data_IF_442439443693
#
_entry.id   IF_442439443693
#
_cell.length_a   1.000
_cell.length_b   1.000
_cell.length_c   1.000
_cell.angle_alpha   90.00
_cell.angle_beta   90.00
_cell.angle_gamma   90.00
#
_symmetry.space_group_name_H-M   'P 1'
#
loop_
_entity.id
_entity.type
_entity.pdbx_description
1 polymer ?
#
# COMPACT_ATOMS: atom_id res chain seq x y z
N UNK A 1 -30.49 -15.95 77.79
CA UNK A 1 -30.01 -15.67 77.01
C UNK A 1 -31.36 -16.20 76.11
N UNK A 2 -31.30 -15.80 74.89
CA UNK A 2 -32.33 -15.80 73.97
C UNK A 2 -32.20 -17.09 73.07
N UNK A 3 -31.98 -18.30 72.72
CA UNK A 3 -31.39 -18.85 71.33
C UNK A 3 -32.64 -18.87 70.27
N UNK A 4 -31.58 -18.27 69.43
CA UNK A 4 -32.35 -18.30 68.27
C UNK A 4 -32.67 -19.49 67.24
N UNK A 5 -33.95 -19.96 67.62
CA UNK A 5 -33.84 -21.27 66.65
C UNK A 5 -33.93 -20.61 65.02
N UNK A 6 -32.88 -21.52 64.23
CA UNK A 6 -32.62 -21.38 63.30
C UNK A 6 -33.55 -22.81 62.70
N UNK A 7 -34.81 -21.90 61.70
CA UNK A 7 -35.19 -23.26 60.91
C UNK A 7 -34.63 -23.09 59.58
N UNK A 8 -34.26 -24.09 59.77
CA UNK A 8 -34.10 -24.55 57.91
C UNK A 8 -34.89 -24.09 56.90
N UNK A 9 -34.83 -23.49 55.50
CA UNK A 9 -35.38 -22.69 54.77
C UNK A 9 -36.02 -24.32 54.02
N UNK A 10 -37.06 -24.03 54.09
CA UNK A 10 -38.06 -25.16 53.26
C UNK A 10 -37.37 -25.31 51.95
N UNK A 11 -36.93 -26.80 51.25
CA UNK A 11 -36.55 -26.70 50.08
C UNK A 11 -37.17 -26.49 49.16
N UNK A 12 -36.40 -25.97 47.94
CA UNK A 12 -37.63 -25.14 46.68
C UNK A 12 -37.53 -26.55 46.28
N UNK A 13 -39.36 -25.64 45.56
CA UNK A 13 -40.09 -27.06 44.78
C UNK A 13 -39.26 -27.34 43.46
N UNK A 14 -39.38 -28.64 42.96
CA UNK A 14 -38.79 -28.61 41.48
C UNK A 14 -39.27 -27.71 40.33
N UNK A 15 -40.19 -27.00 39.81
CA UNK A 15 -40.35 -26.00 39.01
C UNK A 15 -39.96 -24.85 39.28
N UNK A 16 -39.20 -24.38 40.51
CA UNK A 16 -38.27 -23.08 40.91
C UNK A 16 -37.24 -23.65 40.96
N UNK A 17 -36.21 -24.96 40.66
CA UNK A 17 -34.93 -25.48 40.48
C UNK A 17 -35.00 -25.07 38.71
N UNK A 18 -36.05 -26.04 38.14
CA UNK A 18 -36.29 -25.69 36.86
C UNK A 18 -35.73 -24.75 36.15
N UNK A 19 -36.61 -23.37 36.51
CA UNK A 19 -36.73 -22.51 36.18
C UNK A 19 -35.43 -21.29 36.85
N UNK A 20 -34.78 -21.55 37.68
CA UNK A 20 -33.43 -21.15 37.86
C UNK A 20 -32.18 -21.45 37.09
N UNK A 21 -32.60 -22.93 37.07
CA UNK A 21 -31.45 -23.84 36.16
C UNK A 21 -31.42 -23.31 34.68
N UNK A 22 -32.79 -22.89 33.90
CA UNK A 22 -32.85 -22.35 32.83
C UNK A 22 -32.45 -20.83 32.45
N UNK A 23 -32.69 -20.65 33.47
CA UNK A 23 -32.37 -19.25 33.54
C UNK A 23 -30.33 -19.06 33.81
N UNK A 24 -29.89 -19.39 34.50
CA UNK A 24 -28.62 -19.97 34.17
C UNK A 24 -28.06 -20.70 33.08
N UNK A 25 -28.20 -21.55 32.60
CA UNK A 25 -28.37 -22.41 31.61
C UNK A 25 -28.44 -21.14 30.30
N UNK A 26 -29.65 -20.16 30.02
CA UNK A 26 -29.52 -19.48 29.54
C UNK A 26 -28.17 -18.12 29.15
N UNK A 27 -27.88 -17.61 30.46
CA UNK A 27 -27.01 -16.89 30.62
C UNK A 27 -25.55 -16.92 29.99
N UNK A 28 -25.44 -18.70 30.78
CA UNK A 28 -23.81 -19.02 30.11
C UNK A 28 -23.76 -19.41 28.60
N UNK A 29 -24.93 -19.80 28.04
CA UNK A 29 -24.97 -19.76 26.66
C UNK A 29 -24.92 -18.36 25.86
N UNK A 30 -25.46 -17.70 26.43
CA UNK A 30 -25.64 -16.45 25.71
C UNK A 30 -24.50 -15.71 25.92
N UNK A 31 -23.65 -15.62 26.93
CA UNK A 31 -21.99 -15.05 27.48
C UNK A 31 -21.02 -16.15 26.47
N UNK A 32 -21.82 -17.17 26.39
CA UNK A 32 -20.91 -18.05 25.44
C UNK A 32 -20.92 -17.62 24.12
N UNK A 33 -21.90 -17.59 23.29
CA UNK A 33 -21.89 -17.21 21.83
C UNK A 33 -21.83 -15.25 21.82
N UNK A 34 -22.08 -14.52 22.42
CA UNK A 34 -21.14 -12.90 22.96
C UNK A 34 -20.00 -13.46 22.86
N UNK A 35 -19.20 -14.03 23.25
CA UNK A 35 -17.63 -13.79 22.89
C UNK A 35 -17.24 -14.74 22.00
N UNK A 36 -18.08 -15.64 21.57
CA UNK A 36 -17.42 -16.24 19.84
C UNK A 36 -17.88 -15.16 18.93
N UNK A 37 -19.05 -14.23 19.36
CA UNK A 37 -19.31 -13.61 17.84
C UNK A 37 -18.38 -12.25 18.35
N UNK A 38 -17.88 -12.00 19.32
CA UNK A 38 -16.90 -10.66 19.72
C UNK A 38 -15.59 -10.99 19.20
N UNK A 39 -15.09 -12.61 18.96
CA UNK A 39 -13.96 -13.10 18.87
C UNK A 39 -13.70 -13.23 17.26
N UNK A 40 -14.64 -13.34 16.60
CA UNK A 40 -14.87 -13.82 15.20
C UNK A 40 -14.99 -12.99 15.06
N UNK A 41 -15.95 -11.33 15.44
CA UNK A 41 -15.58 -9.99 14.76
C UNK A 41 -13.83 -9.41 14.53
N UNK A 42 -13.24 -9.78 16.11
CA UNK A 42 -11.93 -8.99 16.11
C UNK A 42 -11.29 -9.48 14.70
N UNK A 43 -11.31 -11.14 14.64
CA UNK A 43 -10.56 -12.19 13.71
C UNK A 43 -10.56 -11.19 12.78
N UNK A 44 -12.00 -11.10 12.00
CA UNK A 44 -12.29 -10.43 11.00
C UNK A 44 -11.51 -8.95 10.72
N UNK A 45 -11.83 -8.61 11.48
CA UNK A 45 -11.27 -6.94 11.45
C UNK A 45 -9.89 -7.30 11.50
N UNK A 46 -9.18 -7.82 11.99
CA UNK A 46 -7.70 -7.72 12.20
C UNK A 46 -7.18 -8.71 11.24
N UNK A 47 -7.54 -9.50 10.41
CA UNK A 47 -7.23 -9.89 8.81
C UNK A 47 -7.66 -8.93 7.84
N UNK A 48 -8.64 -8.37 8.08
CA UNK A 48 -9.09 -7.38 7.01
C UNK A 48 -7.69 -5.79 7.16
N UNK A 49 -7.75 -5.32 8.06
CA UNK A 49 -6.48 -4.42 8.41
C UNK A 49 -5.24 -5.15 7.60
N UNK A 50 -4.80 -6.17 7.93
CA UNK A 50 -3.62 -7.16 7.80
C UNK A 50 -3.78 -6.94 6.34
N UNK A 51 -4.82 -7.36 4.97
CA UNK A 51 -4.74 -7.56 4.42
C UNK A 51 -4.78 -6.06 3.85
N UNK A 52 -5.25 -5.07 4.23
CA UNK A 52 -5.13 -3.32 3.49
C UNK A 52 -3.91 -2.89 3.54
N UNK A 53 -2.88 -3.11 5.04
CA UNK A 53 -1.91 -2.16 4.95
C UNK A 53 -0.75 -3.49 4.34
N UNK A 54 -0.92 -4.66 4.12
CA UNK A 54 -0.02 -5.55 2.79
C UNK A 54 -0.19 -5.13 1.83
N UNK A 55 -1.30 -5.14 0.92
CA UNK A 55 -1.62 -4.59 -0.38
C UNK A 55 -1.10 -2.76 -0.91
N UNK A 56 -1.78 -2.09 0.36
CA UNK A 56 -1.33 -0.57 -0.18
C UNK A 56 -0.55 0.31 0.75
N UNK A 57 0.85 -0.14 0.29
CA UNK A 57 1.62 0.96 0.67
C UNK A 57 1.30 2.24 0.65
N UNK A 58 1.92 3.29 1.83
CA UNK A 58 1.19 4.74 1.96
C UNK A 58 2.70 5.11 1.64
N UNK A 59 2.55 5.78 0.54
CA UNK A 59 4.24 6.27 0.35
C UNK A 59 3.93 8.35 0.43
N UNK A 60 5.23 8.36 1.32
CA UNK A 60 5.26 10.28 1.00
C UNK A 60 6.45 10.34 -0.06
N UNK A 61 5.67 11.34 -0.61
CA UNK A 61 7.11 12.19 -1.56
C UNK A 61 7.53 13.21 -0.99
N UNK A 62 8.87 12.96 -1.17
CA UNK A 62 10.19 13.34 -0.56
C UNK A 62 10.65 14.30 -2.26
N UNK A 63 10.60 15.33 -2.25
CA UNK A 63 11.49 15.94 -3.42
C UNK A 63 10.58 16.70 -4.72
N UNK A 64 11.30 17.22 -5.56
CA UNK A 64 10.56 18.55 -6.08
C UNK A 64 11.02 17.50 -7.69
N UNK A 65 11.49 16.28 -7.58
CA UNK A 65 11.95 15.61 -8.87
C UNK A 65 10.87 15.62 -10.01
N UNK A 66 10.01 15.18 -9.71
CA UNK A 66 8.32 15.39 -10.28
C UNK A 66 7.61 16.21 -10.53
N UNK A 67 7.43 17.86 -10.12
CA UNK A 67 7.17 19.09 -10.67
C UNK A 67 6.91 19.25 -11.70
N UNK A 68 5.86 19.99 -12.39
CA UNK A 68 4.69 20.03 -11.73
C UNK A 68 4.04 18.55 -11.29
N UNK A 69 4.08 17.26 -11.84
CA UNK A 69 3.09 16.42 -12.00
C UNK A 69 2.56 15.63 -10.49
N UNK A 70 4.06 15.93 -9.65
CA UNK A 70 4.16 15.58 -8.07
C UNK A 70 4.75 16.28 -6.93
N UNK A 71 3.87 16.92 -5.98
CA UNK A 71 4.59 17.87 -5.32
C UNK A 71 5.32 17.51 -4.09
N UNK A 72 6.07 18.19 -3.16
CA UNK A 72 6.55 17.62 -1.96
C UNK A 72 5.79 17.43 -1.00
N UNK A 73 5.50 16.70 -0.09
CA UNK A 73 4.33 16.04 0.76
C UNK A 73 3.03 15.34 0.02
N UNK A 74 2.61 15.25 -0.76
CA UNK A 74 1.54 14.41 -1.31
C UNK A 74 2.33 13.06 -0.91
N UNK A 75 0.67 12.79 -1.17
CA UNK A 75 0.54 11.21 -1.01
C UNK A 75 0.06 10.18 -1.91
N UNK A 76 0.98 9.31 -1.83
CA UNK A 76 0.44 8.53 -3.33
C UNK A 76 0.49 6.86 -2.58
N UNK A 77 -0.79 6.11 -2.86
CA UNK A 77 -0.78 5.25 -3.02
C UNK A 77 0.01 4.33 -4.54
N UNK A 78 1.20 3.12 -3.68
CA UNK A 78 1.18 2.62 -4.80
C UNK A 78 0.56 1.51 -4.78
N UNK A 79 0.53 0.87 -6.09
CA UNK A 79 -0.07 -0.69 -6.13
C UNK A 79 1.19 -1.17 -6.60
N UNK A 80 1.44 -2.44 -6.22
CA UNK A 80 2.18 -3.79 -6.46
C UNK A 80 1.35 -4.20 -7.55
N UNK A 81 2.27 -3.86 -9.26
CA UNK A 81 2.44 -4.49 -10.42
C UNK A 81 3.04 -5.27 -10.65
N UNK A 82 3.44 -6.02 -11.23
CA UNK A 82 4.63 -7.02 -12.08
C UNK A 82 4.92 -6.48 -13.80
N UNK A 83 3.88 -5.44 -13.92
CA UNK A 83 4.37 -4.51 -15.29
C UNK A 83 3.86 -3.51 -15.29
N UNK A 84 4.73 -2.90 -15.81
CA UNK A 84 4.86 -1.18 -16.47
C UNK A 84 5.23 -1.44 -17.66
N UNK A 85 3.91 0.00 -17.74
CA UNK A 85 4.10 -0.07 -19.44
C UNK A 85 5.15 1.71 -19.11
N UNK A 86 4.93 2.00 -20.60
CA UNK A 86 5.69 3.49 -20.72
C UNK A 86 4.69 4.70 -20.59
N UNK A 87 5.08 5.29 -19.35
CA UNK A 87 4.14 6.35 -18.83
C UNK A 87 3.70 6.54 -17.41
N UNK A 88 4.09 4.91 -16.67
CA UNK A 88 3.38 4.61 -15.38
C UNK A 88 4.46 5.73 -14.64
N UNK A 89 4.19 5.83 -13.53
CA UNK A 89 4.83 6.57 -12.22
C UNK A 89 5.35 5.19 -11.25
N UNK A 90 6.55 5.17 -11.15
CA UNK A 90 7.25 3.99 -10.29
C UNK A 90 7.94 4.73 -9.36
N UNK A 91 7.21 4.51 -7.88
CA UNK A 91 8.24 4.70 -6.96
C UNK A 91 9.35 3.69 -6.58
N UNK A 92 10.69 4.02 -5.93
CA UNK A 92 10.97 3.11 -5.16
C UNK A 92 12.39 3.48 -4.38
N UNK A 93 12.59 3.13 -3.77
CA UNK A 93 13.66 2.99 -2.26
C UNK A 93 15.45 3.17 -3.29
N UNK A 94 16.02 4.30 -2.64
CA UNK A 94 16.92 4.56 -2.98
C UNK A 94 17.94 5.32 -1.58
N UNK A 95 18.42 3.95 -0.83
CA UNK A 95 18.70 4.14 0.67
C UNK A 95 17.79 4.56 1.34
N UNK A 96 17.71 5.65 2.13
CA UNK A 96 16.71 5.90 2.69
C UNK A 96 15.52 6.60 2.34
N UNK A 97 15.77 6.90 1.14
CA UNK A 97 14.53 7.73 0.49
C UNK A 97 13.75 7.46 -0.65
N UNK A 98 12.36 7.48 -0.66
CA UNK A 98 11.68 7.27 -1.85
C UNK A 98 11.97 8.11 -3.17
N UNK A 99 12.13 7.66 -3.83
CA UNK A 99 11.81 8.36 -5.25
C UNK A 99 10.93 7.66 -6.21
N UNK A 100 10.10 8.94 -6.63
CA UNK A 100 8.83 8.64 -7.98
C UNK A 100 9.87 8.77 -9.03
N UNK A 101 9.74 8.20 -10.04
CA UNK A 101 10.07 8.62 -11.23
C UNK A 101 8.87 8.29 -12.56
N UNK A 102 9.63 8.44 -14.03
CA UNK A 102 8.15 7.90 -14.84
C UNK A 102 8.78 7.25 -15.58
N UNK A 103 8.42 5.59 -15.67
CA UNK A 103 8.81 4.65 -16.26
C UNK A 103 8.55 5.20 -18.25
N UNK A 104 9.98 5.05 -18.84
CA UNK A 104 9.84 5.91 -20.23
C UNK A 104 10.01 4.13 -21.13
N UNK A 105 10.74 3.39 -20.56
CA UNK A 105 10.70 2.07 -21.44
C UNK A 105 11.30 0.56 -20.64
N UNK A 106 10.95 0.02 -20.97
CA UNK A 106 10.70 -1.37 -20.36
C UNK A 106 12.34 -2.44 -21.35
N UNK A 107 12.15 -3.36 -20.84
CA UNK A 107 12.92 -4.39 -21.09
C UNK A 107 13.44 -4.56 -22.74
N UNK A 108 14.87 -4.84 -23.06
CA UNK A 108 14.62 -5.11 -24.60
C UNK A 108 14.38 -3.76 -25.37
N UNK A 109 13.91 -2.67 -24.58
CA UNK A 109 13.33 -1.53 -25.90
C UNK A 109 14.62 -0.81 -25.90
N UNK A 110 14.64 0.46 -27.27
CA UNK A 110 16.01 1.51 -26.96
C UNK A 110 15.52 2.70 -26.90
N UNK A 111 16.37 3.30 -26.41
CA UNK A 111 16.18 4.79 -25.89
C UNK A 111 17.01 5.62 -26.60
N UNK A 112 16.87 6.72 -26.93
CA UNK A 112 17.35 7.61 -27.75
C UNK A 112 16.85 8.85 -27.52
N UNK A 113 18.15 10.03 -27.37
CA UNK A 113 17.90 11.53 -26.70
C UNK A 113 18.59 12.43 -27.64
N UNK A 114 17.52 13.31 -28.00
CA UNK A 114 18.06 14.68 -29.19
C UNK A 114 18.69 15.63 -28.02
N UNK A 115 19.60 16.31 -28.90
CA UNK A 115 19.96 17.97 -28.27
C UNK A 115 18.97 18.48 -27.41
N UNK A 116 17.71 18.44 -28.16
CA UNK A 116 16.75 19.49 -27.77
C UNK A 116 15.79 18.20 -26.16
N UNK A 117 16.29 17.66 -25.94
CA UNK A 117 15.96 16.96 -24.81
C UNK A 117 14.76 16.31 -24.75
N UNK A 118 14.30 15.70 -26.54
CA UNK A 118 12.99 14.78 -27.10
C UNK A 118 13.78 13.43 -26.47
N UNK A 119 13.04 12.29 -26.42
CA UNK A 119 13.01 10.82 -25.77
C UNK A 119 12.23 10.40 -26.94
N UNK A 120 12.90 9.30 -27.85
CA UNK A 120 12.49 8.65 -28.88
C UNK A 120 12.62 7.42 -27.97
N UNK A 121 11.81 6.04 -28.25
CA UNK A 121 11.72 4.54 -27.74
C UNK A 121 11.28 3.91 -29.16
N UNK A 122 12.29 2.78 -29.29
CA UNK A 122 12.34 2.16 -30.63
C UNK A 122 12.17 2.95 -31.71
N UNK A 123 12.99 4.32 -31.72
CA UNK A 123 12.44 4.77 -33.28
C UNK A 123 11.40 5.85 -33.16
N UNK A 124 10.38 5.88 -32.12
CA UNK A 124 9.25 6.39 -31.66
C UNK A 124 9.52 7.40 -30.78
N UNK A 125 9.34 8.85 -31.42
CA UNK A 125 9.44 9.51 -30.98
C UNK A 125 8.24 9.68 -29.28
N UNK A 126 8.31 10.09 -28.44
CA UNK A 126 7.92 9.95 -26.77
C UNK A 126 6.89 11.22 -27.25
N UNK A 127 5.21 10.96 -26.83
CA UNK A 127 4.82 12.48 -26.79
C UNK A 127 5.04 12.63 -24.58
N UNK A 128 5.41 14.19 -24.55
CA UNK A 128 5.61 14.31 -23.13
C UNK A 128 4.91 15.46 -22.75
N UNK A 129 3.39 15.45 -23.02
CA UNK A 129 2.07 16.74 -22.60
C UNK A 129 2.82 17.18 -20.68
N UNK A 130 3.39 16.21 -20.11
CA UNK A 130 3.23 16.24 -18.83
C UNK A 130 4.77 17.07 -18.87
N UNK A 131 5.68 17.44 -19.54
CA UNK A 131 6.89 17.99 -19.26
C UNK A 131 6.73 19.41 -19.57
N UNK A 132 6.95 20.55 -18.69
CA UNK A 132 7.22 21.99 -18.73
C UNK A 132 8.30 22.43 -19.27
N UNK A 133 9.20 21.81 -19.09
CA UNK A 133 10.44 21.89 -19.88
C UNK A 133 11.34 20.54 -20.52
N UNK A 134 11.88 20.99 -21.93
CA UNK A 134 12.25 19.49 -21.73
C UNK A 134 14.29 20.09 -22.02
N UNK A 135 14.86 18.65 -21.34
CA UNK A 135 16.62 19.18 -21.14
C UNK A 135 16.98 17.81 -21.68
N UNK A 136 18.32 17.67 -22.09
CA UNK A 136 18.70 16.84 -22.71
C UNK A 136 19.29 16.19 -20.90
N UNK A 137 19.96 17.37 -19.68
CA UNK A 137 20.15 16.44 -18.38
C UNK A 137 21.55 16.37 -18.38
N UNK A 138 22.02 16.13 -17.45
CA UNK A 138 23.26 15.54 -17.57
C UNK A 138 23.32 13.45 -17.69
N UNK A 139 23.67 13.56 -18.76
CA UNK A 139 23.79 12.05 -19.59
C UNK A 139 24.72 11.02 -19.28
N UNK A 140 25.16 10.63 -18.13
CA UNK A 140 25.94 9.23 -17.82
C UNK A 140 26.34 7.92 -18.76
N UNK A 141 25.45 8.72 -19.62
CA UNK A 141 25.26 7.12 -20.63
C UNK A 141 25.17 7.47 -22.39
N UNK A 142 25.58 6.85 -22.56
CA UNK A 142 25.49 6.72 -23.96
C UNK A 142 24.68 6.52 -25.04
N UNK A 143 23.94 7.31 -25.71
CA UNK A 143 22.69 6.95 -26.33
C UNK A 143 23.23 6.87 -27.96
N UNK A 144 22.40 5.58 -28.29
CA UNK A 144 21.43 5.28 -27.98
C UNK A 144 21.69 4.11 -26.84
N UNK A 145 20.87 3.85 -26.07
CA UNK A 145 20.79 2.92 -25.10
C UNK A 145 19.84 1.85 -25.32
N UNK A 146 20.21 0.58 -25.03
CA UNK A 146 19.50 -0.63 -24.90
C UNK A 146 19.35 -1.06 -23.64
N UNK A 147 17.71 -0.87 -23.46
CA UNK A 147 17.38 -1.47 -21.49
C UNK A 147 17.52 -2.65 -21.69
N UNK A 148 18.45 -3.15 -20.54
CA UNK A 148 18.39 -4.81 -20.29
C UNK A 148 17.44 -5.42 -20.11
N UNK A 149 17.38 -6.38 -19.79
CA UNK A 149 16.30 -7.85 -19.67
C UNK A 149 16.16 -7.59 -18.14
N UNK A 150 15.08 -7.44 -17.78
CA UNK A 150 14.60 -7.34 -16.11
C UNK A 150 14.98 -6.00 -16.19
N UNK A 151 15.05 -4.90 -16.49
CA UNK A 151 15.52 -3.36 -15.99
C UNK A 151 14.43 -2.38 -16.98
N UNK A 152 14.15 -1.34 -16.11
CA UNK A 152 13.04 -0.46 -16.83
C UNK A 152 14.43 0.89 -16.60
N UNK A 153 13.68 1.60 -17.80
CA UNK A 153 14.07 2.66 -17.82
C UNK A 153 13.62 3.89 -17.70
N UNK A 154 14.01 4.61 -16.36
CA UNK A 154 13.03 5.54 -15.49
C UNK A 154 13.48 7.14 -15.73
N UNK A 155 13.20 8.33 -15.61
CA UNK A 155 13.42 9.51 -15.86
C UNK A 155 12.45 10.02 -15.12
N UNK A 156 12.69 11.49 -14.28
CA UNK A 156 12.26 12.61 -13.69
C UNK A 156 11.49 13.07 -14.91
N UNK A 157 10.00 13.91 -14.30
CA UNK A 157 9.87 14.82 -15.20
C UNK A 157 10.22 16.14 -15.26
N UNK A 158 11.43 16.22 -14.17
CA UNK A 158 11.80 17.85 -13.96
C UNK A 158 13.38 17.60 -14.24
N UNK A 159 13.31 17.34 -15.87
CA UNK A 159 14.40 17.24 -16.34
C UNK A 159 16.11 17.66 -16.39
N UNK A 160 16.00 19.03 -16.16
CA UNK A 160 16.98 19.56 -15.35
C UNK A 160 17.82 19.79 -13.81
N UNK A 161 17.02 19.11 -12.93
CA UNK A 161 17.06 19.12 -11.77
C UNK A 161 17.32 17.30 -10.93
N UNK A 162 16.61 16.26 -12.32
CA UNK A 162 16.14 15.16 -11.59
C UNK A 162 17.00 14.24 -12.34
N UNK A 163 18.44 13.83 -12.07
CA UNK A 163 19.25 12.36 -12.03
C UNK A 163 18.39 11.58 -12.99
N UNK A 164 18.92 10.95 -13.93
CA UNK A 164 18.52 9.48 -14.56
C UNK A 164 18.49 8.02 -13.84
N UNK A 165 17.91 7.56 -13.60
CA UNK A 165 18.17 6.03 -13.02
C UNK A 165 17.23 4.85 -13.67
N UNK A 166 18.12 3.87 -13.63
CA UNK A 166 17.84 2.65 -13.98
C UNK A 166 17.54 1.56 -12.75
N UNK A 167 16.51 0.79 -12.91
CA UNK A 167 15.94 0.00 -11.79
C UNK A 167 15.81 -1.11 -12.37
N UNK A 168 15.82 -2.40 -11.74
CA UNK A 168 16.29 -3.56 -11.55
C UNK A 168 14.50 -4.32 -11.33
#
# INVERSE_FOLDING_TARGET
MKSKSWKSPEPPTLEQLEAELGREKYKRRYKRVLRSTVYTLVVVAAVAVLVATIWMPVLQIYGSSMTPTLNEGDIVLSVKGSGFEPGDLVAFYLGNKILVKRCIAGPGQWVDIDENGNVSVDGRLLEEPYLTEKALGECDITLPYQVPDNRYFCVGDHRSTSGRLHFR
#
